data_IF_297596754141
#
_entry.id   IF_297596754141
#
_cell.length_a   1.000
_cell.length_b   1.000
_cell.length_c   1.000
_cell.angle_alpha   90.00
_cell.angle_beta   90.00
_cell.angle_gamma   90.00
#
_symmetry.space_group_name_H-M   'P 1'
#
loop_
_entity.id
_entity.type
_entity.pdbx_description
1 polymer ?
#
# COMPACT_ATOMS: atom_id res chain seq x y z
N UNK A 1 2.72 3.46 -12.38
CA UNK A 1 4.29 3.53 -12.12
C UNK A 1 5.14 3.09 -13.42
N UNK A 2 6.51 4.02 -13.40
CA UNK A 2 7.20 4.09 -14.66
C UNK A 2 8.86 3.49 -14.17
N UNK A 3 9.11 1.77 -14.85
CA UNK A 3 10.40 1.58 -14.49
C UNK A 3 10.09 -0.43 -14.19
N UNK A 4 10.20 -0.21 -13.35
CA UNK A 4 10.30 -2.11 -13.45
C UNK A 4 9.08 -2.94 -12.36
N UNK A 5 8.20 -1.86 -11.64
CA UNK A 5 6.99 -2.06 -11.18
C UNK A 5 5.86 -1.18 -12.10
N UNK A 6 6.10 -1.29 -13.59
CA UNK A 6 5.33 -0.78 -13.85
C UNK A 6 3.80 -1.27 -14.10
N UNK A 7 2.37 -0.81 -14.78
CA UNK A 7 1.67 -1.90 -15.45
C UNK A 7 1.86 -2.89 -16.18
N UNK A 8 2.79 -2.73 -16.80
CA UNK A 8 3.37 -3.64 -18.09
C UNK A 8 3.95 -4.66 -17.36
N UNK A 9 5.04 -4.45 -16.52
CA UNK A 9 5.61 -5.72 -15.76
C UNK A 9 4.62 -6.47 -14.99
N UNK A 10 4.04 -6.09 -14.16
CA UNK A 10 2.88 -6.63 -13.43
C UNK A 10 1.59 -7.37 -13.88
N UNK A 11 1.21 -6.82 -14.80
CA UNK A 11 0.70 -7.87 -15.62
C UNK A 11 1.30 -8.97 -16.53
N UNK A 12 2.36 -8.97 -16.71
CA UNK A 12 3.08 -10.04 -17.09
C UNK A 12 4.19 -10.52 -16.27
N UNK A 13 4.01 -10.70 -15.13
CA UNK A 13 4.45 -11.19 -13.77
C UNK A 13 6.11 -11.51 -13.98
N UNK A 14 6.75 -10.09 -14.38
CA UNK A 14 7.91 -9.93 -14.93
C UNK A 14 8.90 -9.16 -13.79
N UNK A 15 8.12 -8.68 -13.13
CA UNK A 15 9.02 -8.25 -11.90
C UNK A 15 10.37 -8.65 -10.98
N UNK A 16 10.85 -8.19 -10.39
CA UNK A 16 12.08 -9.12 -9.38
C UNK A 16 11.21 -8.83 -7.89
N UNK A 17 11.32 -10.00 -7.30
CA UNK A 17 10.45 -9.96 -6.37
C UNK A 17 11.71 -9.89 -5.04
N UNK A 18 12.55 -9.77 -4.82
CA UNK A 18 13.64 -9.34 -4.32
C UNK A 18 13.44 -7.44 -4.32
N UNK A 19 13.19 -7.03 -5.30
CA UNK A 19 13.05 -5.48 -4.96
C UNK A 19 11.99 -5.36 -4.43
N UNK A 20 10.95 -5.81 -5.04
CA UNK A 20 9.23 -5.73 -4.10
C UNK A 20 9.60 -5.88 -3.07
N UNK A 21 10.26 -7.17 -2.46
CA UNK A 21 10.61 -7.29 -1.18
C UNK A 21 11.23 -6.18 -0.21
N UNK A 22 12.40 -5.32 -1.08
CA UNK A 22 12.76 -3.95 -0.36
C UNK A 22 12.14 -2.66 -0.08
N UNK A 23 10.97 -2.64 -0.52
CA UNK A 23 10.39 -1.38 -0.50
C UNK A 23 8.76 -1.73 0.11
N UNK A 24 8.36 -2.98 0.61
CA UNK A 24 7.81 -3.26 1.06
C UNK A 24 7.34 -3.34 2.56
N UNK A 25 8.39 -2.85 3.32
CA UNK A 25 8.20 -3.04 4.43
C UNK A 25 7.94 -1.06 4.65
N UNK A 26 8.47 0.12 3.66
CA UNK A 26 8.21 0.84 3.68
C UNK A 26 6.57 1.67 3.27
N UNK A 27 5.86 0.50 2.09
CA UNK A 27 5.06 0.97 1.78
C UNK A 27 4.12 0.63 2.96
N UNK A 28 3.92 -0.44 3.87
CA UNK A 28 3.16 -0.60 5.17
C UNK A 28 3.34 0.29 5.86
N UNK A 29 4.53 0.85 6.44
CA UNK A 29 5.09 1.99 7.14
C UNK A 29 3.60 3.28 6.51
N UNK A 30 4.17 3.51 5.24
CA UNK A 30 3.61 4.61 4.77
C UNK A 30 1.70 4.47 4.43
N UNK A 31 1.07 2.88 4.60
CA UNK A 31 -0.34 2.94 4.79
C UNK A 31 -0.71 3.71 6.11
N UNK A 32 0.02 2.91 7.03
CA UNK A 32 0.09 3.02 8.69
C UNK A 32 -0.07 4.49 8.87
N UNK A 33 1.43 5.33 8.41
CA UNK A 33 1.20 6.58 8.89
C UNK A 33 0.05 7.91 8.50
N UNK A 34 -0.36 7.11 7.28
CA UNK A 34 -1.17 7.89 6.33
C UNK A 34 -2.81 7.57 7.12
N UNK A 35 -3.24 5.95 7.40
CA UNK A 35 -4.16 6.28 8.52
C UNK A 35 -4.02 6.81 9.78
N UNK A 36 -3.02 7.26 10.12
CA UNK A 36 -2.93 8.12 11.49
C UNK A 36 -3.10 9.46 10.64
N UNK A 37 -2.63 10.13 9.91
CA UNK A 37 -2.88 10.77 9.43
C UNK A 37 -4.37 11.41 9.47
N UNK A 38 -4.60 10.36 8.65
CA UNK A 38 -6.23 10.75 8.19
C UNK A 38 -7.19 10.82 9.88
N UNK A 39 -6.85 10.06 10.68
CA UNK A 39 -7.51 10.13 12.04
C UNK A 39 -7.13 11.83 12.29
N UNK A 40 -5.81 12.11 12.86
CA UNK A 40 -5.65 13.39 13.27
C UNK A 40 -6.48 14.55 12.52
N UNK A 41 -5.71 14.21 10.86
CA UNK A 41 -6.88 15.28 9.82
C UNK A 41 -8.91 15.19 10.54
N UNK A 42 -9.35 14.17 10.90
CA UNK A 42 -10.17 14.13 11.16
C UNK A 42 -10.51 15.02 12.63
N UNK A 43 -10.20 14.48 12.74
CA UNK A 43 -10.43 15.54 14.44
C UNK A 43 -10.09 16.93 14.50
N UNK A 44 -9.22 17.38 13.51
CA UNK A 44 -8.86 18.62 13.35
C UNK A 44 -10.44 18.94 12.72
N UNK A 45 -10.53 18.71 11.86
CA UNK A 45 -11.80 18.93 10.71
C UNK A 45 -13.08 19.41 11.48
N UNK A 46 -13.76 18.01 12.39
CA UNK A 46 -14.69 18.12 13.38
C UNK A 46 -14.87 19.77 14.54
N UNK A 47 -13.21 19.94 14.60
CA UNK A 47 -13.55 20.75 15.38
C UNK A 47 -13.97 22.79 14.79
N UNK A 48 -13.68 22.10 13.70
CA UNK A 48 -13.91 23.59 12.76
C UNK A 48 -15.46 23.47 11.41
N UNK A 49 -15.81 22.26 11.44
CA UNK A 49 -16.92 22.12 10.08
C UNK A 49 -17.73 20.96 10.98
N UNK A 50 -19.32 21.07 10.09
CA UNK A 50 -20.08 20.04 10.67
C UNK A 50 -19.39 18.55 10.28
N UNK A 51 -19.69 17.26 10.62
CA UNK A 51 -19.54 15.70 10.78
C UNK A 51 -19.70 15.72 9.09
N UNK A 52 -20.70 15.60 8.42
CA UNK A 52 -20.85 15.56 7.05
C UNK A 52 -19.78 16.63 6.35
N UNK A 53 -19.58 17.26 6.04
CA UNK A 53 -18.05 18.24 5.59
C UNK A 53 -16.61 17.60 5.91
N UNK A 54 -16.38 17.27 7.33
CA UNK A 54 -15.59 16.48 7.54
C UNK A 54 -15.26 15.30 6.77
N UNK A 55 -16.22 14.61 6.75
CA UNK A 55 -16.16 13.05 6.14
C UNK A 55 -16.43 12.75 4.93
N UNK A 56 -17.15 14.34 3.92
CA UNK A 56 -16.84 13.97 2.72
C UNK A 56 -15.14 14.48 2.03
N UNK A 57 -14.97 15.56 2.75
CA UNK A 57 -13.36 16.12 2.73
C UNK A 57 -12.55 15.13 3.19
N UNK A 58 -12.56 14.07 4.05
CA UNK A 58 -11.87 13.10 4.28
C UNK A 58 -12.01 12.13 3.72
N UNK A 59 -13.24 11.77 2.78
CA UNK A 59 -13.65 10.86 1.71
C UNK A 59 -13.21 11.04 0.20
N UNK A 60 -12.70 12.42 0.15
CA UNK A 60 -12.38 13.19 -1.47
C UNK A 60 -10.87 12.55 -1.44
N UNK A 61 -10.33 13.34 -0.23
CA UNK A 61 -8.86 13.40 -0.51
C UNK A 61 -7.86 12.94 0.39
N UNK A 62 -8.48 11.52 1.40
CA UNK A 62 -7.89 10.86 2.50
C UNK A 62 -8.40 9.60 1.46
N UNK A 63 -9.43 8.91 1.37
CA UNK A 63 -9.77 7.67 0.65
C UNK A 63 -9.13 7.35 -0.34
N UNK A 64 -8.82 8.00 -1.24
CA UNK A 64 -8.32 7.93 -2.71
C UNK A 64 -6.88 7.29 -2.69
N UNK A 65 -6.07 8.22 -1.68
CA UNK A 65 -4.45 7.98 -0.96
C UNK A 65 -4.11 6.42 -0.73
N UNK A 66 -5.03 5.75 0.54
CA UNK A 66 -5.38 4.74 1.08
C UNK A 66 -5.67 3.75 0.39
N UNK A 67 -6.46 3.88 -0.43
CA UNK A 67 -6.74 2.91 -1.55
C UNK A 67 -5.76 2.67 -2.83
N UNK A 68 -5.15 3.53 -3.10
CA UNK A 68 -3.82 3.36 -3.82
C UNK A 68 -2.83 2.52 -3.61
N UNK A 69 -2.86 2.80 -2.00
CA UNK A 69 -1.10 2.10 -1.62
C UNK A 69 -1.51 0.98 -0.90
N UNK A 70 -2.89 0.92 -0.42
CA UNK A 70 -3.73 -0.46 -0.52
C UNK A 70 -3.63 -1.72 -1.48
N UNK A 71 -3.67 -0.89 -2.77
CA UNK A 71 -3.30 -1.53 -3.97
C UNK A 71 -1.96 -2.19 -4.34
N UNK A 72 -1.72 -1.27 -4.25
CA UNK A 72 0.10 -1.37 -4.60
C UNK A 72 0.68 -2.55 -3.69
N UNK A 73 0.19 -2.48 -2.11
CA UNK A 73 1.04 -3.32 -1.52
C UNK A 73 0.31 -4.93 -1.73
N UNK A 74 -1.11 -4.96 -1.88
CA UNK A 74 -1.29 -6.13 -3.08
C UNK A 74 -0.54 -6.47 -3.92
N UNK A 75 -0.46 -5.67 -4.70
CA UNK A 75 0.32 -6.30 -6.14
C UNK A 75 1.89 -6.73 -5.56
N UNK A 76 1.92 -5.66 -4.87
CA UNK A 76 3.19 -6.37 -3.92
C UNK A 76 3.40 -7.76 -3.70
N UNK A 77 2.67 -8.02 -2.68
CA UNK A 77 2.34 -9.48 -2.04
C UNK A 77 2.07 -10.18 -3.05
N UNK A 78 1.48 -9.99 -4.17
CA UNK A 78 1.04 -10.67 -5.54
C UNK A 78 2.14 -11.54 -6.36
N UNK A 79 3.16 -9.83 -6.57
CA UNK A 79 4.08 -10.62 -7.50
C UNK A 79 5.45 -11.06 -6.61
N UNK A 80 5.47 -10.88 -5.23
CA UNK A 80 6.32 -11.84 -4.32
C UNK A 80 6.26 -13.06 -4.25
N UNK A 81 4.23 -13.42 -4.22
CA UNK A 81 4.30 -15.11 -4.35
C UNK A 81 4.67 -15.49 -5.99
N UNK A 82 4.30 -14.82 -6.54
CA UNK A 82 4.85 -15.20 -8.22
C UNK A 82 6.21 -16.01 -8.57
N UNK A 83 6.88 -14.89 -7.90
CA UNK A 83 8.85 -15.21 -8.14
C UNK A 83 8.89 -14.93 -9.13
N UNK A 84 8.18 -14.34 -9.96
CA UNK A 84 8.87 -13.45 -11.37
C UNK A 84 9.52 -13.86 -12.16
N UNK A 85 10.91 -13.03 -11.92
CA UNK A 85 12.24 -12.90 -12.66
C UNK A 85 13.06 -14.06 -12.13
N UNK A 86 12.97 -14.72 -10.78
CA UNK A 86 14.01 -15.10 -10.00
C UNK A 86 13.71 -16.72 -10.35
N UNK A 87 14.32 -17.32 -10.60
CA UNK A 87 14.32 -18.76 -10.15
C UNK A 87 14.54 -19.59 -9.22
N UNK A 88 13.86 -20.25 -8.94
CA UNK A 88 13.99 -20.83 -7.64
C UNK A 88 13.40 -19.95 -6.31
N UNK A 89 13.07 -18.44 -6.78
CA UNK A 89 12.74 -17.59 -5.78
C UNK A 89 11.63 -17.87 -4.88
N UNK A 90 12.08 -18.14 -3.18
CA UNK A 90 11.24 -18.98 -2.00
C UNK A 90 10.79 -17.44 -1.28
N UNK A 91 9.41 -17.31 -1.49
CA UNK A 91 8.40 -16.45 -0.40
C UNK A 91 8.57 -17.18 0.90
N UNK A 92 9.40 -16.13 1.70
CA UNK A 92 9.36 -16.39 3.13
C UNK A 92 8.22 -15.95 3.90
N UNK A 93 7.32 -17.11 4.42
CA UNK A 93 6.54 -16.80 4.81
C UNK A 93 6.22 -15.71 6.32
N UNK A 94 7.31 -15.31 6.72
CA UNK A 94 7.50 -14.38 8.04
C UNK A 94 7.20 -12.63 7.72
N UNK A 95 6.66 -12.88 6.25
CA UNK A 95 5.99 -11.32 6.05
C UNK A 95 4.51 -11.23 6.55
N UNK A 96 3.75 -12.32 6.12
CA UNK A 96 2.46 -12.55 6.64
C UNK A 96 1.97 -12.51 7.85
N UNK A 97 2.94 -12.70 9.54
CA UNK A 97 3.00 -12.92 10.43
C UNK A 97 2.70 -11.40 11.14
N UNK A 98 3.19 -10.26 10.79
CA UNK A 98 4.24 -9.35 11.56
C UNK A 98 2.74 -8.12 11.14
N UNK A 99 1.87 -8.85 10.05
CA UNK A 99 1.38 -7.35 10.03
C UNK A 99 -0.46 -7.69 10.09
N UNK A 100 -0.99 -8.58 11.02
CA UNK A 100 -1.92 -8.52 11.81
C UNK A 100 -2.21 -7.89 13.27
N UNK A 101 -2.60 -6.89 13.01
CA UNK A 101 -2.70 -6.08 14.35
C UNK A 101 -3.64 -4.81 13.86
#
# INVERSE_FOLDING_TARGET
MLGWFSDYFRSRNFTNPAQVETIMFQLVELEGNLFELKGHMRNILLQIFYEDTSEEWIGCFFSPLLTRIKSIINDCKLQMQIGGRIKDYKFDKVLQSENSY
#
